data_IF_464123268481
#
_entry.id   IF_464123268481
#
_cell.length_a   1.000
_cell.length_b   1.000
_cell.length_c   1.000
_cell.angle_alpha   90.00
_cell.angle_beta   90.00
_cell.angle_gamma   90.00
#
_symmetry.space_group_name_H-M   'P 1'
#
loop_
_entity.id
_entity.type
_entity.pdbx_description
1 polymer ?
#
# COMPACT_ATOMS: atom_id res chain seq x y z
N UNK A 1 21.49 9.16 -11.47
CA UNK A 1 21.00 9.50 -10.64
C UNK A 1 19.06 8.49 -10.51
N UNK A 2 19.02 8.11 -9.68
CA UNK A 2 17.71 7.64 -9.23
C UNK A 2 16.60 8.54 -8.37
N UNK A 3 15.54 8.79 -8.76
CA UNK A 3 13.78 9.58 -8.75
C UNK A 3 13.72 9.14 -7.56
N UNK A 4 13.46 10.10 -6.16
CA UNK A 4 12.78 9.38 -5.17
C UNK A 4 11.71 8.27 -5.29
N UNK A 5 11.42 6.84 -4.21
CA UNK A 5 10.30 6.33 -4.27
C UNK A 5 9.45 6.75 -4.00
N UNK A 6 8.21 6.91 -5.31
CA UNK A 6 6.96 7.80 -4.62
C UNK A 6 5.89 6.49 -3.86
N UNK A 7 5.22 7.09 -2.92
CA UNK A 7 4.90 5.79 -2.02
C UNK A 7 3.07 5.98 -2.12
N UNK A 8 2.48 5.11 -2.36
CA UNK A 8 0.42 4.76 -2.27
C UNK A 8 0.15 4.15 -1.60
N UNK A 9 -0.44 3.87 -0.65
CA UNK A 9 -1.52 3.68 0.13
C UNK A 9 -2.88 3.73 -0.30
N UNK A 10 -3.45 1.87 -0.64
CA UNK A 10 -4.75 1.67 -1.33
C UNK A 10 -5.49 1.36 0.24
N UNK A 11 -6.35 1.94 0.29
CA UNK A 11 -6.97 1.19 1.72
C UNK A 11 -8.00 0.41 0.66
N UNK A 12 -8.19 -0.96 1.42
CA UNK A 12 -8.89 -2.14 0.80
C UNK A 12 -7.96 -2.69 -0.14
N UNK A 13 -6.91 -2.94 -0.12
CA UNK A 13 -6.39 -2.84 -1.89
C UNK A 13 -6.20 -4.34 -1.57
N UNK A 14 -6.48 -5.45 -0.77
CA UNK A 14 -6.56 -6.81 -0.67
C UNK A 14 -7.36 -7.35 -2.07
N UNK A 15 -8.26 -7.17 -2.64
CA UNK A 15 -8.81 -7.92 -3.64
C UNK A 15 -9.93 -7.13 -4.28
N UNK A 16 -10.41 -7.20 -5.07
CA UNK A 16 -11.58 -6.02 -5.85
C UNK A 16 -11.12 -5.02 -6.49
N UNK A 17 -11.77 -4.13 -6.52
CA UNK A 17 -11.44 -2.87 -7.40
C UNK A 17 -10.12 -1.99 -6.62
N UNK A 18 -9.84 -2.14 -5.33
CA UNK A 18 -8.76 -1.74 -4.66
C UNK A 18 -7.05 -2.44 -5.40
N UNK A 19 -7.26 -4.25 -5.41
CA UNK A 19 -6.74 -4.79 -6.37
C UNK A 19 -6.02 -4.10 -7.31
N UNK A 20 -7.31 -3.88 -8.10
CA UNK A 20 -7.21 -3.49 -9.96
C UNK A 20 -5.74 -2.06 -9.70
N UNK A 21 -6.29 -1.08 -8.28
CA UNK A 21 -6.00 0.52 -8.24
C UNK A 21 -4.59 -0.35 -7.80
N UNK A 22 -4.01 -1.09 -7.30
CA UNK A 22 -2.66 -1.26 -6.77
C UNK A 22 -1.88 -1.56 -7.83
N UNK A 23 -2.50 -2.32 -8.76
CA UNK A 23 -1.42 -2.94 -10.14
C UNK A 23 -1.26 -1.63 -11.21
N UNK A 24 -2.39 -1.34 -10.97
CA UNK A 24 -2.46 0.35 -11.96
C UNK A 24 -1.14 1.60 -11.17
N UNK A 25 -1.29 1.55 -9.96
CA UNK A 25 0.00 2.27 -9.25
C UNK A 25 1.14 1.54 -9.45
N UNK A 26 1.16 0.66 -9.35
CA UNK A 26 2.72 -0.47 -9.35
C UNK A 26 3.00 0.00 -11.18
N UNK A 27 2.12 -0.23 -11.75
CA UNK A 27 2.95 0.22 -13.29
C UNK A 27 3.09 1.64 -13.95
N UNK A 28 2.49 1.93 -12.99
CA UNK A 28 3.01 3.79 -12.96
C UNK A 28 4.09 4.16 -11.92
N UNK A 29 4.99 2.98 -11.00
CA UNK A 29 5.97 3.31 -10.78
C UNK A 29 5.71 3.41 -8.79
N UNK A 30 4.70 3.65 -8.87
CA UNK A 30 4.72 3.61 -7.26
C UNK A 30 5.50 2.30 -5.95
N UNK A 31 5.55 2.89 -5.27
CA UNK A 31 5.75 1.63 -4.19
C UNK A 31 4.29 1.94 -3.73
N UNK A 32 3.64 0.95 -3.25
CA UNK A 32 2.32 0.44 -2.87
C UNK A 32 2.43 -0.13 -1.69
N UNK A 33 1.12 0.46 -0.81
CA UNK A 33 1.12 -0.03 0.48
C UNK A 33 -0.24 -0.63 0.93
N UNK A 34 -0.41 -1.45 0.53
CA UNK A 34 -1.77 -2.38 0.27
C UNK A 34 -2.34 -3.32 1.72
N UNK A 35 -3.15 -1.81 2.59
CA UNK A 35 -3.89 -2.22 3.31
C UNK A 35 -4.90 -3.31 3.22
N UNK A 36 -4.80 -3.85 4.68
CA UNK A 36 -5.96 -4.86 4.32
C UNK A 36 -6.08 -5.21 6.12
N UNK A 37 -7.47 -5.26 6.23
CA UNK A 37 -7.94 -5.41 7.71
C UNK A 37 -7.73 -7.06 8.80
N UNK A 38 -8.51 -8.22 7.96
CA UNK A 38 -8.60 -9.53 8.67
C UNK A 38 -7.47 -9.98 6.95
N UNK A 39 -8.18 -10.22 5.86
CA UNK A 39 -7.55 -11.08 5.21
C UNK A 39 -5.99 -10.77 4.54
N UNK A 40 -5.17 -11.63 4.93
CA UNK A 40 -3.75 -11.40 4.35
C UNK A 40 -3.27 -12.30 3.26
N UNK A 41 -3.78 -13.61 3.22
CA UNK A 41 -4.22 -14.17 2.19
C UNK A 41 -4.20 -13.59 0.75
N UNK A 42 -5.07 -12.70 0.70
CA UNK A 42 -5.75 -12.31 -0.04
C UNK A 42 -4.72 -10.71 -0.62
N UNK A 43 -4.25 -10.02 0.41
CA UNK A 43 -3.27 -9.32 0.75
C UNK A 43 -2.02 -9.27 0.20
N UNK A 44 -2.06 -10.41 0.34
CA UNK A 44 -0.54 -11.23 -0.26
C UNK A 44 -0.17 -11.46 -1.82
N UNK A 45 -1.16 -12.14 -1.83
CA UNK A 45 -1.76 -12.23 -3.56
C UNK A 45 -1.84 -10.78 -4.00
N UNK A 46 -2.37 -9.68 -4.03
CA UNK A 46 -2.27 -8.27 -4.23
C UNK A 46 -0.83 -8.17 -4.57
N UNK A 47 0.01 -8.20 -3.99
CA UNK A 47 1.13 -7.95 -3.33
C UNK A 47 2.04 -8.55 -4.66
N UNK A 48 1.94 -10.14 -4.70
CA UNK A 48 2.45 -10.50 -5.74
C UNK A 48 1.97 -10.27 -7.14
N UNK A 49 0.89 -9.78 -7.39
CA UNK A 49 0.55 -9.07 -8.79
C UNK A 49 0.83 -7.77 -8.56
N UNK A 50 1.52 -6.77 -7.63
CA UNK A 50 2.01 -6.24 -7.62
C UNK A 50 3.30 -6.44 -8.31
N UNK A 51 4.29 -7.11 -7.66
CA UNK A 51 5.44 -7.74 -8.25
C UNK A 51 5.79 -8.79 -9.81
N UNK A 52 4.78 -8.79 -10.04
CA UNK A 52 5.07 -9.67 -11.53
C UNK A 52 4.36 -8.63 -12.47
N UNK A 53 3.75 -7.23 -11.79
CA UNK A 53 3.58 -6.18 -12.64
C UNK A 53 4.67 -5.60 -12.92
N UNK A 54 5.73 -5.93 -12.36
CA UNK A 54 6.86 -5.18 -12.68
C UNK A 54 7.35 -4.00 -11.14
N UNK A 55 6.76 -3.48 -10.46
CA UNK A 55 6.35 -2.98 -9.18
C UNK A 55 6.77 -3.41 -7.95
N UNK A 56 6.91 -3.18 -7.07
CA UNK A 56 7.24 -3.43 -5.09
C UNK A 56 6.35 -2.76 -4.50
N UNK A 57 6.06 -3.57 -3.38
CA UNK A 57 4.77 -3.35 -2.31
C UNK A 57 5.58 -3.69 -1.40
N UNK A 58 4.43 -3.22 -0.52
CA UNK A 58 4.01 -4.09 0.97
C UNK A 58 2.59 -4.17 1.60
N UNK A 59 2.64 -4.83 1.93
CA UNK A 59 1.09 -5.10 2.79
C UNK A 59 0.98 -4.54 4.25
N UNK A 60 -0.03 -3.92 4.87
CA UNK A 60 -0.03 -3.14 5.86
C UNK A 60 -1.49 -3.53 6.26
N UNK A 61 -1.71 -4.26 7.62
CA UNK A 61 -2.71 -4.56 7.99
C UNK A 61 -2.97 -3.11 9.25
N UNK A 62 -4.45 -2.93 9.61
CA UNK A 62 -5.00 -1.96 9.86
C UNK A 62 -6.59 -1.81 9.92
N UNK A 63 -7.30 -1.38 10.87
CA UNK A 63 -8.87 -1.23 10.16
C UNK A 63 -8.71 0.34 9.71
N UNK A 64 -9.42 0.85 8.89
CA UNK A 64 -9.71 1.86 8.16
C UNK A 64 -10.83 2.88 9.13
N UNK A 65 -11.50 1.81 9.39
CA UNK A 65 -12.77 2.27 10.03
C UNK A 65 -12.54 2.73 11.93
N UNK A 66 -11.29 2.44 12.47
CA UNK A 66 -10.81 2.70 13.63
C UNK A 66 -10.03 3.72 13.17
N UNK A 67 -10.40 5.23 13.28
CA UNK A 67 -9.40 6.21 12.56
C UNK A 67 -8.06 6.58 13.69
N UNK A 68 -7.99 6.06 14.38
CA UNK A 68 -6.93 5.72 15.46
C UNK A 68 -5.80 5.16 14.99
N UNK A 69 -6.45 3.93 14.74
CA UNK A 69 -5.46 2.78 14.29
C UNK A 69 -5.05 3.02 12.92
N UNK A 70 -5.80 3.94 12.47
CA UNK A 70 -5.10 4.04 11.02
C UNK A 70 -4.15 5.37 11.16
N UNK A 71 -4.11 5.94 11.75
CA UNK A 71 -3.24 7.25 11.64
C UNK A 71 -1.54 6.61 12.86
N UNK A 72 -1.92 5.71 13.73
CA UNK A 72 -1.44 5.03 14.58
C UNK A 72 -0.30 3.67 13.07
N UNK A 73 -0.83 3.25 12.06
CA UNK A 73 -0.04 2.14 11.37
C UNK A 73 0.63 3.37 10.41
N UNK A 74 0.01 4.29 10.11
CA UNK A 74 0.61 5.45 9.15
C UNK A 74 2.15 6.09 9.31
N UNK A 75 1.78 6.34 11.06
CA UNK A 75 2.96 6.93 11.73
C UNK A 75 3.95 6.07 12.28
N UNK A 76 3.55 4.87 12.43
CA UNK A 76 4.78 3.44 12.67
C UNK A 76 5.67 3.04 11.56
N UNK A 77 4.68 3.14 9.84
CA UNK A 77 5.57 3.19 9.11
C UNK A 77 6.51 4.53 8.80
N UNK A 78 5.78 5.62 8.57
CA UNK A 78 6.69 6.45 8.05
C UNK A 78 7.64 6.54 8.81
N UNK A 79 7.92 6.14 10.57
CA UNK A 79 8.89 6.16 11.56
C UNK A 79 9.93 5.20 10.98
N UNK A 80 9.60 3.78 10.48
CA UNK A 80 10.39 3.24 10.07
C UNK A 80 11.01 3.16 8.68
N UNK A 81 10.46 4.51 7.67
CA UNK A 81 11.06 5.11 6.83
C UNK A 81 11.31 6.31 6.54
N UNK A 82 11.94 6.97 6.89
CA UNK A 82 12.35 8.04 7.71
C UNK A 82 12.48 8.96 6.05
N UNK A 83 11.85 9.79 6.16
CA UNK A 83 11.88 10.78 4.72
C UNK A 83 11.32 10.31 3.61
N UNK A 84 10.50 9.05 3.61
CA UNK A 84 9.32 8.92 2.56
C UNK A 84 8.00 9.23 2.95
N UNK A 85 7.49 10.40 2.12
CA UNK A 85 6.35 10.73 1.90
C UNK A 85 5.12 9.71 1.30
N UNK A 86 3.99 9.88 1.53
CA UNK A 86 2.79 8.63 0.59
C UNK A 86 2.37 9.98 -0.09
N UNK A 87 2.82 10.09 -1.34
CA UNK A 87 1.53 10.97 -2.31
C UNK A 87 0.62 10.68 -2.53
N UNK A 88 -0.13 9.09 -2.44
CA UNK A 88 -1.13 9.22 -3.02
C UNK A 88 -2.05 8.46 -2.02
N UNK A 89 -3.35 8.69 -1.68
CA UNK A 89 -3.85 7.64 -0.62
C UNK A 89 -5.09 7.41 -1.39
N UNK A 90 -5.98 6.00 -1.36
CA UNK A 90 -7.12 5.70 -2.25
C UNK A 90 -8.07 4.96 -1.32
N UNK A 91 -8.99 5.77 -0.90
CA UNK A 91 -10.24 4.88 0.01
C UNK A 91 -10.72 4.16 -0.90
#
# INVERSE_FOLDING_TARGET
MTEPTKYALVTGGSRGIGREICLKLARSGYYVLINYRSNADEAQRTLEGVRAAGGDGETLRFDVAAGEETAAAIAAWQERHKGAVIEVVVN
#
